data_IF_960947671248
#
_entry.id   IF_960947671248
#
_cell.length_a   1.000
_cell.length_b   1.000
_cell.length_c   1.000
_cell.angle_alpha   90.00
_cell.angle_beta   90.00
_cell.angle_gamma   90.00
#
_symmetry.space_group_name_H-M   'P 1'
#
loop_
_entity.id
_entity.type
_entity.pdbx_description
1 polymer ?
#
# COMPACT_ATOMS: atom_id res chain seq x y z
N UNK A 1 -9.96 -51.55 9.05
CA UNK A 1 -10.05 -49.93 9.00
C UNK A 1 -9.07 -49.87 8.48
N UNK A 2 -9.70 -49.00 7.57
CA UNK A 2 -8.99 -47.59 6.53
C UNK A 2 -8.02 -46.63 7.98
N UNK A 3 -7.04 -46.14 7.78
CA UNK A 3 -6.27 -45.29 8.64
C UNK A 3 -6.77 -43.71 8.36
N UNK A 4 -6.75 -42.50 8.87
CA UNK A 4 -6.98 -41.42 8.11
C UNK A 4 -5.88 -41.09 7.78
N UNK A 5 -5.41 -40.22 6.65
CA UNK A 5 -3.80 -39.87 6.10
C UNK A 5 -3.28 -39.07 6.81
N UNK A 6 -2.08 -39.05 7.53
CA UNK A 6 -1.69 -38.31 8.08
C UNK A 6 -0.36 -37.21 7.70
N UNK A 7 -1.03 -36.07 7.97
CA UNK A 7 -0.33 -34.64 7.02
C UNK A 7 0.80 -34.86 7.91
N UNK A 8 2.45 -34.93 7.15
CA UNK A 8 3.83 -34.87 7.98
C UNK A 8 3.53 -33.32 7.76
N UNK A 9 4.24 -32.17 8.48
CA UNK A 9 4.27 -30.81 8.33
C UNK A 9 6.19 -31.40 8.28
N UNK A 10 6.69 -30.83 7.54
CA UNK A 10 8.10 -30.98 6.98
C UNK A 10 8.56 -29.74 8.37
N UNK A 11 10.11 -29.77 8.95
CA UNK A 11 10.45 -29.36 9.76
C UNK A 11 11.30 -27.79 8.88
N UNK A 12 10.61 -26.78 9.36
CA UNK A 12 11.50 -25.83 8.36
C UNK A 12 12.75 -26.03 8.40
N UNK A 13 13.50 -25.30 7.27
CA UNK A 13 15.28 -25.45 7.11
C UNK A 13 15.94 -23.93 7.24
N UNK A 14 16.67 -24.01 7.91
CA UNK A 14 17.54 -22.52 8.49
C UNK A 14 17.23 -21.70 7.56
N UNK A 15 17.13 -21.85 5.98
CA UNK A 15 16.56 -20.48 5.15
C UNK A 15 15.10 -19.95 5.44
N UNK A 16 13.91 -20.84 5.72
CA UNK A 16 12.61 -20.70 5.75
C UNK A 16 12.51 -20.10 7.27
N UNK A 17 13.10 -20.61 7.97
CA UNK A 17 13.46 -19.52 9.46
C UNK A 17 13.88 -18.51 9.20
N UNK A 18 15.07 -17.82 8.42
CA UNK A 18 15.73 -16.73 8.09
C UNK A 18 14.78 -15.67 7.44
N UNK A 19 13.95 -16.25 6.14
CA UNK A 19 12.73 -15.83 5.72
C UNK A 19 11.55 -15.28 5.90
N UNK A 20 11.32 -16.12 7.52
CA UNK A 20 10.38 -15.62 8.47
C UNK A 20 10.77 -14.87 9.23
N UNK A 21 12.16 -14.42 9.83
CA UNK A 21 12.26 -13.46 10.38
C UNK A 21 12.26 -12.33 9.33
N UNK A 22 13.21 -12.22 8.34
CA UNK A 22 12.94 -11.35 7.24
C UNK A 22 11.46 -10.58 7.53
N UNK A 23 10.67 -11.46 6.90
CA UNK A 23 9.23 -11.47 6.88
C UNK A 23 8.54 -10.21 8.28
N UNK A 24 8.91 -10.76 8.89
CA UNK A 24 8.65 -10.03 10.50
C UNK A 24 9.14 -8.86 10.62
N UNK A 25 10.48 -8.50 10.03
CA UNK A 25 11.38 -7.24 10.19
C UNK A 25 10.83 -6.65 9.61
N UNK A 26 10.69 -7.03 8.21
CA UNK A 26 10.09 -6.20 7.34
C UNK A 26 8.98 -5.59 6.74
N UNK A 27 7.92 -6.32 7.64
CA UNK A 27 6.38 -6.14 7.82
C UNK A 27 6.06 -5.23 8.41
N UNK A 28 7.06 -4.17 8.70
CA UNK A 28 7.04 -2.55 9.49
C UNK A 28 6.98 -1.79 8.54
N UNK A 29 7.62 -2.13 7.38
CA UNK A 29 8.50 -0.96 6.66
C UNK A 29 7.17 -1.18 5.12
N UNK A 30 6.90 -2.69 4.90
CA UNK A 30 5.56 -2.65 3.72
C UNK A 30 4.23 -1.95 3.75
N UNK A 31 4.15 -2.33 5.20
CA UNK A 31 2.43 -1.12 6.39
C UNK A 31 2.85 0.16 5.80
N UNK A 32 3.83 0.65 5.81
CA UNK A 32 4.24 1.49 6.20
C UNK A 32 4.52 2.52 4.64
N UNK A 33 5.07 1.40 3.23
CA UNK A 33 4.92 2.43 2.33
C UNK A 33 3.71 1.67 2.05
N UNK A 34 2.69 1.27 2.15
CA UNK A 34 1.19 0.81 1.36
C UNK A 34 1.11 2.27 2.08
N UNK A 35 0.46 2.45 3.45
CA UNK A 35 0.27 4.26 3.82
C UNK A 35 0.38 5.16 2.82
N UNK A 36 2.00 4.97 2.93
CA UNK A 36 2.50 6.10 2.25
C UNK A 36 2.11 6.91 0.91
N UNK A 37 2.13 4.85 0.03
CA UNK A 37 1.33 5.16 -1.23
C UNK A 37 -0.14 5.60 -1.36
N UNK A 38 -0.68 5.04 -0.39
CA UNK A 38 -2.31 5.76 -0.15
C UNK A 38 -1.79 7.15 0.09
N UNK A 39 -1.44 7.98 0.99
CA UNK A 39 -2.02 9.09 1.18
C UNK A 39 -1.50 10.31 0.15
N UNK A 40 -0.14 9.89 -0.91
CA UNK A 40 0.17 9.93 -2.02
C UNK A 40 -0.33 10.29 -2.85
N UNK A 41 -1.51 8.85 -3.34
CA UNK A 41 -2.68 9.45 -4.07
C UNK A 41 -3.51 9.91 -3.45
N UNK A 42 -4.41 10.48 -1.76
CA UNK A 42 -5.17 10.96 -1.70
C UNK A 42 -4.82 12.10 -1.75
N UNK A 43 -3.65 12.75 -1.66
CA UNK A 43 -3.05 13.96 -1.99
C UNK A 43 -3.10 14.77 -3.22
N UNK A 44 -2.39 13.48 -4.52
CA UNK A 44 -2.78 13.97 -5.93
C UNK A 44 -4.03 14.22 -6.04
N UNK A 45 -4.84 13.70 -5.77
CA UNK A 45 -6.35 13.84 -5.87
C UNK A 45 -6.95 15.11 -5.30
N UNK A 46 -6.27 15.20 -4.39
CA UNK A 46 -6.20 16.86 -3.29
C UNK A 46 -5.90 17.83 -4.82
N UNK A 47 -4.50 17.99 -4.92
CA UNK A 47 -4.13 18.67 -5.99
C UNK A 47 -4.78 19.08 -7.20
N UNK A 48 -5.31 17.85 -7.56
CA UNK A 48 -5.62 18.03 -9.26
C UNK A 48 -6.80 19.07 -8.58
N UNK A 49 -7.83 18.04 -7.77
CA UNK A 49 -9.02 19.06 -7.25
C UNK A 49 -8.49 20.83 -7.37
N UNK A 50 -7.74 20.96 -6.17
CA UNK A 50 -7.32 22.56 -6.12
C UNK A 50 -7.27 23.36 -7.13
N UNK A 51 -6.48 22.71 -8.30
CA UNK A 51 -6.25 23.14 -9.24
C UNK A 51 -7.42 23.58 -10.60
N UNK A 52 -8.20 22.57 -10.40
CA UNK A 52 -9.45 22.87 -11.50
C UNK A 52 -10.29 23.86 -10.62
N UNK A 53 -10.21 23.94 -9.69
CA UNK A 53 -10.47 25.04 -8.74
C UNK A 53 -10.20 26.75 -8.76
N UNK A 54 -8.55 26.68 -9.30
CA UNK A 54 -7.91 27.68 -9.38
C UNK A 54 -8.05 28.04 -11.06
N UNK A 55 -8.27 26.84 -12.07
CA UNK A 55 -8.52 27.36 -13.16
C UNK A 55 -9.70 27.96 -13.36
N UNK A 56 -10.77 27.91 -12.80
CA UNK A 56 -12.20 27.93 -12.85
C UNK A 56 -12.22 29.44 -12.17
N UNK A 57 -11.53 29.86 -11.10
CA UNK A 57 -11.31 30.93 -10.37
C UNK A 57 -10.60 32.35 -11.58
N UNK A 58 -9.81 31.88 -12.39
CA UNK A 58 -8.80 32.67 -13.08
C UNK A 58 -9.79 32.81 -14.03
N UNK A 59 -10.54 31.87 -15.01
CA UNK A 59 -11.53 32.18 -16.43
C UNK A 59 -12.35 33.05 -15.98
N UNK A 60 -13.18 32.85 -14.35
CA UNK A 60 -14.42 33.86 -13.71
C UNK A 60 -13.72 35.04 -13.64
N UNK A 61 -12.08 35.34 -13.21
CA UNK A 61 -11.64 36.91 -13.33
C UNK A 61 -11.15 37.51 -14.81
N UNK A 62 -10.82 36.12 -15.81
CA UNK A 62 -10.29 36.92 -16.85
C UNK A 62 -11.75 37.63 -17.61
N UNK A 63 -13.03 36.64 -17.62
CA UNK A 63 -14.27 37.39 -18.30
C UNK A 63 -15.61 38.18 -17.57
N UNK A 64 -14.59 38.41 -16.61
CA UNK A 64 -15.12 39.49 -15.75
C UNK A 64 -15.45 41.02 -16.55
N UNK A 65 -16.06 41.74 -16.89
CA UNK A 65 -15.95 42.96 -17.91
C UNK A 65 -15.56 44.33 -16.81
#
# INVERSE_FOLDING_TARGET
MQAAPVRATAIPSFADALRAVESVLMSGGQRTARRNAWNSVLEDRRRAKDRVEALRVLEQAATRP
#
